data_IF_555566332078
#
_entry.id   IF_555566332078
#
_cell.length_a   1.000
_cell.length_b   1.000
_cell.length_c   1.000
_cell.angle_alpha   90.00
_cell.angle_beta   90.00
_cell.angle_gamma   90.00
#
_symmetry.space_group_name_H-M   'P 1'
#
loop_
_entity.id
_entity.type
_entity.pdbx_description
1 polymer ?
#
# COMPACT_ATOMS: atom_id res chain seq x y z
N UNK A 1 -25.37 36.61 -34.33
CA UNK A 1 -24.58 36.10 -35.32
C UNK A 1 -23.74 35.20 -34.67
N UNK A 2 -23.90 33.76 -34.63
CA UNK A 2 -23.28 32.87 -33.37
C UNK A 2 -22.16 32.01 -34.87
N UNK A 3 -21.48 32.24 -35.16
CA UNK A 3 -20.11 31.84 -35.69
C UNK A 3 -19.97 30.82 -34.31
N UNK A 4 -20.56 29.14 -35.52
CA UNK A 4 -19.91 28.19 -34.13
C UNK A 4 -19.70 26.98 -35.19
N UNK A 5 -18.39 27.31 -35.41
CA UNK A 5 -17.63 25.82 -35.95
C UNK A 5 -17.17 24.68 -35.25
N UNK A 6 -18.36 24.52 -34.17
CA UNK A 6 -18.01 23.31 -33.39
C UNK A 6 -17.72 21.68 -34.41
N UNK A 7 -16.31 22.02 -34.59
CA UNK A 7 -16.46 20.02 -35.01
C UNK A 7 -16.68 19.07 -33.70
N UNK A 8 -17.54 18.98 -33.67
CA UNK A 8 -18.10 17.77 -32.76
C UNK A 8 -16.77 16.07 -33.24
N UNK A 9 -16.52 15.90 -32.13
CA UNK A 9 -15.97 14.54 -32.02
C UNK A 9 -16.89 13.52 -32.87
N UNK A 10 -16.09 12.80 -33.95
CA UNK A 10 -17.21 11.87 -34.56
C UNK A 10 -17.32 10.66 -33.88
N UNK A 11 -18.40 9.97 -33.67
CA UNK A 11 -18.96 8.89 -33.00
C UNK A 11 -17.90 8.13 -33.34
N UNK A 12 -17.39 7.22 -34.33
CA UNK A 12 -16.33 6.29 -34.43
C UNK A 12 -15.26 7.08 -33.88
N UNK A 13 -14.57 8.22 -33.88
CA UNK A 13 -13.34 8.57 -33.13
C UNK A 13 -13.43 8.24 -31.52
N UNK A 14 -14.71 7.79 -30.88
CA UNK A 14 -15.43 7.77 -29.39
C UNK A 14 -15.01 6.16 -29.59
N UNK A 15 -15.74 5.92 -30.38
CA UNK A 15 -15.75 4.57 -30.40
C UNK A 15 -14.54 3.38 -30.54
N UNK A 16 -13.92 4.26 -31.23
CA UNK A 16 -12.06 3.28 -30.97
C UNK A 16 -11.48 3.37 -29.90
N UNK A 17 -11.63 4.74 -29.19
CA UNK A 17 -11.30 5.27 -28.42
C UNK A 17 -11.49 3.91 -26.87
N UNK A 18 -13.11 4.10 -27.10
CA UNK A 18 -13.66 3.00 -26.04
C UNK A 18 -12.98 1.45 -25.86
N UNK A 19 -12.87 1.00 -27.52
CA UNK A 19 -12.05 -0.12 -27.58
C UNK A 19 -11.31 -0.59 -27.38
N UNK A 20 -9.86 0.87 -27.37
CA UNK A 20 -8.80 0.93 -27.23
C UNK A 20 -8.43 0.67 -25.70
N UNK A 21 -9.21 1.08 -24.84
CA UNK A 21 -8.92 1.44 -23.27
C UNK A 21 -9.94 0.06 -22.82
N UNK A 22 -10.38 -0.75 -23.28
CA UNK A 22 -11.06 -2.01 -22.88
C UNK A 22 -10.19 -3.08 -23.22
N UNK A 23 -9.35 -2.92 -23.87
CA UNK A 23 -7.97 -4.34 -24.48
C UNK A 23 -6.94 -3.81 -22.95
N UNK A 24 -6.88 -2.56 -23.03
CA UNK A 24 -5.51 -1.96 -22.07
C UNK A 24 -6.37 -2.38 -20.38
N UNK A 25 -6.75 -2.50 -20.49
CA UNK A 25 -8.10 -2.21 -19.18
C UNK A 25 -7.81 -3.96 -18.74
N UNK A 26 -7.85 -4.97 -19.26
CA UNK A 26 -7.98 -6.16 -19.71
C UNK A 26 -6.91 -6.66 -18.92
N UNK A 27 -5.38 -6.26 -19.61
CA UNK A 27 -4.07 -6.75 -19.56
C UNK A 27 -3.55 -6.15 -18.19
N UNK A 28 -4.33 -4.98 -18.10
CA UNK A 28 -3.62 -4.42 -16.52
C UNK A 28 -4.01 -5.03 -15.63
N UNK A 29 -5.14 -5.47 -15.42
CA UNK A 29 -5.48 -6.14 -13.98
C UNK A 29 -4.73 -7.45 -13.51
N UNK A 30 -4.33 -8.05 -14.87
CA UNK A 30 -3.48 -9.48 -14.30
C UNK A 30 -1.98 -9.28 -13.23
N UNK A 31 -1.76 -8.22 -14.17
CA UNK A 31 -0.05 -7.69 -13.53
C UNK A 31 -0.28 -6.73 -12.06
N UNK A 32 -1.60 -6.54 -11.88
CA UNK A 32 -1.32 -5.46 -10.79
C UNK A 32 -0.90 -5.87 -9.49
N UNK A 33 -1.48 -7.20 -9.23
CA UNK A 33 -1.31 -7.71 -7.95
C UNK A 33 0.36 -8.23 -7.81
N UNK A 34 1.18 -8.18 -8.46
CA UNK A 34 2.45 -8.91 -7.98
C UNK A 34 3.20 -7.13 -7.77
N UNK A 35 2.66 -6.24 -8.29
CA UNK A 35 3.19 -4.82 -8.15
C UNK A 35 3.01 -4.49 -6.75
N UNK A 36 1.62 -4.64 -6.14
CA UNK A 36 1.25 -4.39 -5.16
C UNK A 36 2.13 -4.97 -3.83
N UNK A 37 1.91 -6.57 -4.06
CA UNK A 37 2.33 -7.78 -3.06
C UNK A 37 4.22 -7.27 -2.98
N UNK A 38 4.88 -6.24 -4.19
CA UNK A 38 6.02 -6.35 -4.48
C UNK A 38 6.59 -5.04 -3.16
N UNK A 39 5.59 -4.05 -3.57
CA UNK A 39 5.54 -2.77 -2.25
C UNK A 39 5.39 -3.03 -1.14
N UNK A 40 4.36 -4.09 -1.22
CA UNK A 40 4.48 -4.49 0.97
C UNK A 40 5.29 -4.96 1.06
N UNK A 41 6.17 -6.11 0.47
CA UNK A 41 7.59 -6.37 0.92
C UNK A 41 8.70 -5.34 1.09
N UNK A 42 8.62 -4.72 0.03
CA UNK A 42 9.80 -3.32 0.25
C UNK A 42 9.49 -2.78 1.54
N UNK A 43 8.07 -1.99 1.91
CA UNK A 43 7.50 -1.81 3.05
C UNK A 43 8.03 -2.28 4.44
N UNK A 44 7.78 -3.83 4.33
CA UNK A 44 7.97 -4.34 5.51
C UNK A 44 9.66 -4.60 5.66
N UNK A 45 10.16 -4.37 5.29
CA UNK A 45 11.65 -4.60 4.99
C UNK A 45 12.19 -3.29 5.31
N UNK A 46 11.76 -1.73 4.96
CA UNK A 46 12.05 -0.60 5.46
C UNK A 46 11.92 -0.64 7.06
N UNK A 47 10.60 -1.53 7.32
CA UNK A 47 9.93 -0.94 9.06
C UNK A 47 10.92 -1.75 9.50
N UNK A 48 11.35 -3.13 9.06
CA UNK A 48 12.29 -3.91 10.41
C UNK A 48 13.48 -3.02 10.39
N UNK A 49 14.04 -2.49 9.58
CA UNK A 49 15.15 -2.06 9.41
C UNK A 49 15.35 -0.74 10.58
N UNK A 50 14.24 -0.10 10.32
CA UNK A 50 13.97 1.03 11.58
C UNK A 50 13.89 0.59 12.92
N UNK A 51 13.01 -0.81 13.13
CA UNK A 51 12.67 -1.23 14.63
C UNK A 51 14.05 -1.66 14.69
N UNK A 52 15.32 -1.88 14.23
CA UNK A 52 16.46 -2.23 14.20
C UNK A 52 17.14 -1.44 15.08
N UNK A 53 17.23 -0.50 14.20
CA UNK A 53 17.71 1.28 14.64
C UNK A 53 17.61 1.47 15.80
N UNK A 54 16.07 2.00 16.09
CA UNK A 54 15.19 1.97 17.09
C UNK A 54 15.67 1.26 18.72
N UNK A 55 15.95 -0.16 18.35
CA UNK A 55 15.84 -0.86 19.37
C UNK A 55 17.61 -0.83 19.82
N UNK A 56 18.46 -0.77 18.94
CA UNK A 56 20.34 -0.46 19.16
C UNK A 56 20.20 1.09 20.06
N UNK A 57 19.43 2.01 19.14
CA UNK A 57 18.89 3.41 20.00
C UNK A 57 18.88 3.45 21.43
N UNK A 58 17.50 2.37 21.65
CA UNK A 58 17.03 2.35 23.09
C UNK A 58 17.59 1.58 23.77
N UNK A 59 18.62 0.30 23.50
CA UNK A 59 19.71 -0.62 24.15
C UNK A 59 20.86 0.72 24.67
N UNK A 60 21.32 1.94 24.04
CA UNK A 60 22.59 2.55 24.12
C UNK A 60 21.94 3.42 25.33
N UNK A 61 20.47 3.84 25.69
CA UNK A 61 20.35 4.68 26.53
C UNK A 61 19.74 4.04 27.55
N UNK A 62 19.66 2.69 27.76
CA UNK A 62 18.43 2.50 28.71
C UNK A 62 19.58 0.99 29.79
N UNK A 63 20.36 0.11 28.23
CA UNK A 63 21.30 -0.74 28.53
C UNK A 63 20.61 -2.17 28.63
N UNK A 64 18.96 -2.20 27.97
CA UNK A 64 18.36 -3.42 27.91
C UNK A 64 17.69 -2.85 26.67
N UNK A 65 17.24 -3.94 25.80
CA UNK A 65 16.23 -3.79 24.62
C UNK A 65 14.74 -3.52 25.21
N UNK A 66 14.34 -2.85 24.63
CA UNK A 66 12.78 -2.66 24.50
C UNK A 66 11.75 -4.28 24.35
N UNK A 67 10.79 -3.66 25.55
CA UNK A 67 9.88 -5.01 25.71
C UNK A 67 8.50 -5.03 24.92
N UNK A 68 8.41 -3.31 24.57
CA UNK A 68 6.97 -3.04 24.21
C UNK A 68 7.55 -1.85 23.13
N UNK A 69 6.72 -1.78 22.29
CA UNK A 69 6.75 -0.62 21.01
C UNK A 69 6.53 0.77 21.50
N UNK A 70 5.74 0.76 22.77
CA UNK A 70 5.64 2.28 23.66
C UNK A 70 7.07 2.21 23.97
N UNK A 71 8.08 1.71 24.26
CA UNK A 71 9.00 2.35 24.72
C UNK A 71 10.01 2.75 23.89
N UNK A 72 9.73 2.30 22.24
CA UNK A 72 10.67 2.61 21.78
C UNK A 72 9.95 4.63 20.88
N UNK A 73 8.92 4.86 21.46
CA UNK A 73 8.35 5.95 21.11
C UNK A 73 9.03 7.20 21.75
N UNK A 74 9.89 7.12 22.89
CA UNK A 74 9.98 8.20 23.73
C UNK A 74 11.26 9.31 23.08
N UNK A 75 11.98 8.78 22.11
CA UNK A 75 13.58 9.28 22.13
C UNK A 75 14.18 9.33 20.44
N UNK A 76 13.40 8.55 19.72
CA UNK A 76 13.95 8.62 18.44
C UNK A 76 13.03 8.55 17.30
N UNK A 77 13.63 7.97 16.30
CA UNK A 77 12.75 8.15 15.02
C UNK A 77 11.62 7.59 15.09
N UNK A 78 10.26 7.85 14.96
CA UNK A 78 8.97 6.78 15.09
C UNK A 78 8.97 5.66 14.43
N UNK A 79 8.13 4.89 15.60
CA UNK A 79 8.35 3.90 14.94
C UNK A 79 7.55 3.04 13.56
N UNK A 80 8.02 2.60 13.17
CA UNK A 80 7.20 2.34 11.34
C UNK A 80 5.97 1.98 11.83
N UNK A 81 4.71 2.96 11.07
CA UNK A 81 3.30 3.16 11.51
C UNK A 81 2.58 1.55 11.03
N UNK A 82 1.83 1.21 12.51
CA UNK A 82 1.23 0.20 12.06
C UNK A 82 0.16 -0.33 10.98
N UNK A 83 -0.26 0.18 9.51
CA UNK A 83 -0.71 0.17 8.95
C UNK A 83 -0.25 -1.24 8.12
N UNK A 84 0.41 -1.97 8.47
CA UNK A 84 0.99 -3.12 7.74
C UNK A 84 0.34 -4.35 8.05
N UNK A 85 -0.69 -4.96 7.51
CA UNK A 85 -2.07 -6.24 8.08
C UNK A 85 -0.98 -7.22 7.81
N UNK A 86 -0.84 -8.09 8.61
CA UNK A 86 -0.23 -9.06 9.32
C UNK A 86 -1.65 -10.28 9.25
N UNK A 87 -0.65 -11.55 8.49
CA UNK A 87 -2.05 -12.76 8.70
C UNK A 87 -1.68 -13.58 10.42
N UNK A 88 -2.40 -12.95 11.32
CA UNK A 88 -2.14 -14.04 12.89
C UNK A 88 -3.56 -14.93 12.54
N UNK A 89 -3.29 -16.20 13.08
CA UNK A 89 -4.74 -16.65 14.02
C UNK A 89 -5.92 -17.04 13.06
N UNK A 90 -5.64 -16.90 11.13
CA UNK A 90 -6.51 -17.48 10.47
C UNK A 90 -6.88 -15.74 10.08
N UNK A 91 -6.67 -15.03 10.25
CA UNK A 91 -7.56 -13.61 10.49
C UNK A 91 -6.28 -12.48 9.90
N UNK A 92 -6.75 -11.95 8.63
CA UNK A 92 -5.89 -10.77 8.35
C UNK A 92 -5.83 -9.23 9.56
N UNK A 93 -5.15 -9.39 10.30
CA UNK A 93 -5.29 -8.16 11.09
C UNK A 93 -4.21 -7.23 10.77
N UNK A 94 -5.37 -5.60 10.41
CA UNK A 94 -4.22 -4.71 10.55
C UNK A 94 -4.14 -3.54 11.50
N UNK A 95 -3.67 -2.93 11.92
CA UNK A 95 -3.55 -1.74 12.81
C UNK A 95 -4.78 -0.70 12.80
N UNK A 96 -5.45 -0.47 13.59
CA UNK A 96 -6.53 0.26 13.94
C UNK A 96 -6.12 1.68 13.31
N UNK A 97 -6.79 2.42 11.50
CA UNK A 97 -6.56 3.45 11.47
C UNK A 97 -6.69 3.44 9.71
N UNK A 98 -6.78 1.97 9.05
CA UNK A 98 -7.66 2.39 7.91
C UNK A 98 -8.92 1.21 8.21
N UNK A 99 -10.26 1.79 8.22
CA UNK A 99 -11.60 1.41 8.14
C UNK A 99 -11.80 0.82 6.84
N UNK A 100 -11.12 0.46 5.84
CA UNK A 100 -11.41 -0.23 5.02
C UNK A 100 -10.40 -0.88 4.07
N UNK A 101 -9.67 -2.24 4.29
CA UNK A 101 -9.27 -3.10 3.65
C UNK A 101 -9.66 -3.54 2.69
N UNK A 102 -9.33 -3.11 1.50
CA UNK A 102 -10.20 -3.23 0.20
C UNK A 102 -10.30 -5.04 -0.26
N UNK A 103 -11.11 -5.33 -0.86
CA UNK A 103 -11.46 -6.72 -1.10
C UNK A 103 -10.15 -7.37 -2.25
N UNK A 104 -9.30 -6.49 -2.61
CA UNK A 104 -8.10 -7.01 -2.77
C UNK A 104 -6.68 -7.27 -2.15
N UNK A 105 -7.12 -6.29 -0.87
CA UNK A 105 -5.60 -6.54 -0.11
C UNK A 105 -6.18 -7.96 1.04
N UNK A 106 -7.48 -8.55 0.90
CA UNK A 106 -7.65 -9.49 1.79
C UNK A 106 -6.79 -11.31 1.26
N UNK A 107 -6.66 -11.29 -0.05
CA UNK A 107 -6.54 -12.12 -0.91
C UNK A 107 -4.92 -12.63 -0.60
N UNK A 108 -4.06 -11.82 -0.37
CA UNK A 108 -2.62 -11.96 -0.17
C UNK A 108 -2.27 -11.59 1.09
N UNK A 109 -3.33 -12.69 2.49
CA UNK A 109 -2.93 -12.45 3.29
C UNK A 109 -3.28 -14.01 3.40
N UNK A 110 -4.49 -14.84 2.52
CA UNK A 110 -4.77 -16.32 2.19
C UNK A 110 -3.96 -16.88 1.43
N UNK A 111 -2.70 -17.05 1.35
CA UNK A 111 -1.91 -17.61 0.48
C UNK A 111 -0.65 -17.80 1.42
#
# INVERSE_FOLDING_TARGET
MFTKNNKGFTLVEVMIVVGIIAILAGIFLVGSGQFRAAAVLSRVKADVQKMEALQELYYTLNGDYAGSEGDLEGGGPTPPRSDISYYSNGSCSGATGLSSIGAADYELCRE
#
